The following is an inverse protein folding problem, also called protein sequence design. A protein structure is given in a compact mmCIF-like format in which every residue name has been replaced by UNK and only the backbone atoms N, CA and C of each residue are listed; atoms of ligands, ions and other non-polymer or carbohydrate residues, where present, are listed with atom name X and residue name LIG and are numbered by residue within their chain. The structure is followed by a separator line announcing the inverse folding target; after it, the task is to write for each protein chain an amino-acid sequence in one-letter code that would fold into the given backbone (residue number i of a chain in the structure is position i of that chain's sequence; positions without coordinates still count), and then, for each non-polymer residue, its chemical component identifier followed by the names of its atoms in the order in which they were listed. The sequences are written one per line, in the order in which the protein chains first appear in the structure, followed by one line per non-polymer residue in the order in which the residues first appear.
data_IF_526121102318
#
_entry.id   IF_526121102318
#
_cell.length_a   1.000
_cell.length_b   1.000
_cell.length_c   1.000
_cell.angle_alpha   90.00
_cell.angle_beta   90.00
_cell.angle_gamma   90.00
#
_symmetry.space_group_name_H-M   'P 1'
#
loop_
_entity.id
_entity.type
_entity.pdbx_description
1 polymer ?
#
# COMPACT_ATOMS: atom_id res chain seq x y z
N UNK A 1 -23.11 -2.90 -17.04
CA UNK A 1 -23.01 -1.46 -16.28
C UNK A 1 -21.55 -1.47 -15.28
N UNK A 2 -20.33 -1.82 -16.03
CA UNK A 2 -19.45 -0.79 -16.95
C UNK A 2 -18.78 0.52 -15.68
N UNK A 3 -17.82 -0.08 -15.64
CA UNK A 3 -16.67 0.40 -14.56
C UNK A 3 -15.70 -0.87 -14.67
N UNK A 4 -14.70 -1.09 -15.75
CA UNK A 4 -13.50 0.03 -16.61
C UNK A 4 -12.59 0.30 -15.46
N UNK A 5 -11.80 -1.20 -15.66
CA UNK A 5 -10.55 -1.57 -15.09
C UNK A 5 -10.13 -0.70 -16.07
N UNK A 6 -9.31 0.62 -15.57
CA UNK A 6 -8.58 1.40 -16.46
C UNK A 6 -7.02 0.40 -16.78
N UNK A 7 -7.12 -0.02 -17.16
CA UNK A 7 -5.93 -1.04 -17.06
C UNK A 7 -4.73 -0.46 -16.97
N UNK A 8 -3.95 -1.09 -15.62
CA UNK A 8 -3.33 -0.92 -15.30
C UNK A 8 -1.41 -0.27 -15.76
N UNK A 9 -1.69 0.56 -16.29
CA UNK A 9 -0.26 1.26 -17.09
C UNK A 9 0.70 1.22 -16.42
N UNK A 10 1.60 0.38 -16.65
CA UNK A 10 3.28 0.49 -15.73
C UNK A 10 4.20 0.59 -16.92
N UNK A 11 4.74 1.59 -16.88
CA UNK A 11 6.15 1.97 -17.70
C UNK A 11 7.36 1.25 -16.53
N UNK A 12 8.19 -0.27 -17.39
CA UNK A 12 8.97 -0.89 -16.90
C UNK A 12 10.81 -0.56 -17.77
N UNK A 13 11.74 0.69 -17.16
CA UNK A 13 13.05 0.76 -17.62
C UNK A 13 13.99 -0.37 -17.15
N UNK A 14 13.97 -1.18 -18.14
CA UNK A 14 15.46 -1.67 -18.14
C UNK A 14 16.74 -1.41 -17.66
N UNK A 15 17.04 0.05 -18.24
CA UNK A 15 18.13 0.57 -18.04
C UNK A 15 18.03 1.58 -16.98
N UNK A 16 17.31 1.17 -15.69
CA UNK A 16 17.47 1.82 -14.48
C UNK A 16 17.88 1.00 -13.46
N UNK A 17 18.42 1.61 -12.67
CA UNK A 17 19.29 0.89 -11.67
C UNK A 17 18.55 0.38 -10.30
N UNK A 18 16.56 0.62 -10.67
CA UNK A 18 15.67 0.05 -9.90
C UNK A 18 15.28 -1.18 -9.90
N UNK A 19 15.30 -2.24 -8.84
CA UNK A 19 14.83 -3.23 -9.47
C UNK A 19 13.52 -3.01 -10.35
N UNK A 20 13.16 -4.17 -11.22
CA UNK A 20 12.22 -3.88 -11.75
C UNK A 20 10.52 -3.98 -10.87
N UNK A 21 10.73 -5.39 -9.94
CA UNK A 21 9.83 -5.58 -8.81
C UNK A 21 9.48 -4.15 -8.22
N UNK A 22 10.56 -2.91 -7.97
CA UNK A 22 10.21 -2.08 -6.80
C UNK A 22 9.60 -0.55 -8.39
N UNK A 23 9.99 -1.05 -9.50
CA UNK A 23 9.26 -0.04 -10.35
C UNK A 23 7.61 -0.33 -9.95
N UNK A 24 6.96 -1.70 -10.34
CA UNK A 24 6.11 -2.05 -10.10
C UNK A 24 5.35 -1.66 -8.88
N UNK A 25 6.17 -1.72 -7.59
CA UNK A 25 5.33 -1.14 -6.00
C UNK A 25 5.17 0.21 -6.62
N UNK A 26 6.41 0.83 -7.00
CA UNK A 26 6.20 2.09 -6.85
C UNK A 26 5.55 3.41 -7.37
N UNK A 27 4.98 2.17 -8.98
CA UNK A 27 4.06 2.90 -9.46
C UNK A 27 2.32 2.36 -8.65
N UNK A 28 2.34 1.69 -8.83
CA UNK A 28 1.05 1.19 -8.30
C UNK A 28 0.44 1.94 -6.72
N UNK A 29 1.92 2.15 -5.77
CA UNK A 29 1.54 3.11 -4.39
C UNK A 29 1.42 4.27 -5.51
N UNK A 30 2.15 4.82 -6.30
CA UNK A 30 1.88 6.20 -6.47
C UNK A 30 0.54 6.28 -7.26
N UNK A 31 0.03 5.68 -7.87
CA UNK A 31 -1.35 5.51 -8.53
C UNK A 31 -2.16 5.62 -7.67
N UNK A 32 -2.23 4.85 -6.60
CA UNK A 32 -3.07 5.12 -5.32
C UNK A 32 -2.67 6.36 -4.58
N UNK A 33 -1.62 6.70 -4.58
CA UNK A 33 -1.40 8.18 -3.98
C UNK A 33 -2.56 9.79 -4.99
N UNK A 34 -2.29 9.47 -6.11
CA UNK A 34 -2.98 10.23 -6.68
C UNK A 34 -4.60 10.09 -7.19
N UNK A 35 -5.45 9.23 -6.64
CA UNK A 35 -6.38 8.52 -6.32
C UNK A 35 -7.17 7.87 -8.01
N UNK A 36 -6.00 7.69 -8.43
CA UNK A 36 -6.09 6.99 -9.79
C UNK A 36 -6.34 5.22 -9.53
N UNK A 37 -6.17 4.53 -8.35
CA UNK A 37 -6.29 3.36 -8.02
C UNK A 37 -6.77 3.59 -6.54
N UNK A 38 -8.37 3.25 -6.30
CA UNK A 38 -8.88 3.24 -5.07
C UNK A 38 -9.27 2.38 -4.40
N UNK A 39 -9.88 2.40 -2.86
CA UNK A 39 -10.04 1.34 -2.18
C UNK A 39 -11.05 0.08 -2.89
N UNK A 40 -10.46 -1.36 -2.54
CA UNK A 40 -11.19 -2.65 -3.47
C UNK A 40 -10.93 -2.30 -4.90
N UNK A 41 -10.37 -1.88 -5.69
CA UNK A 41 -10.23 -1.87 -6.66
C UNK A 41 -9.37 -3.28 -6.87
N UNK A 42 -9.67 -3.78 -8.03
CA UNK A 42 -9.33 -5.41 -8.88
C UNK A 42 -7.37 -5.06 -9.32
N UNK A 43 -6.88 -5.42 -9.27
CA UNK A 43 -6.04 -5.74 -9.75
C UNK A 43 -5.49 -6.51 -10.90
N UNK A 44 -5.37 -6.77 -11.72
CA UNK A 44 -4.80 -8.02 -12.76
C UNK A 44 -4.01 -9.05 -12.16
N UNK A 45 -4.30 -10.27 -12.24
CA UNK A 45 -3.52 -11.04 -11.68
C UNK A 45 -1.89 -11.26 -12.17
N UNK A 46 -1.08 -12.03 -10.84
CA UNK A 46 -0.07 -12.25 -11.26
C UNK A 46 0.74 -12.68 -12.86
N UNK A 47 -0.24 -13.32 -13.55
CA UNK A 47 -0.06 -14.24 -15.06
C UNK A 47 -0.19 -13.34 -15.73
N UNK A 48 -1.39 -12.52 -15.78
CA UNK A 48 -1.68 -11.54 -16.58
C UNK A 48 -1.02 -10.18 -16.72
N UNK A 49 -0.35 -9.54 -15.75
CA UNK A 49 0.48 -8.19 -15.29
C UNK A 49 1.91 -8.63 -15.89
N UNK A 50 2.24 -10.29 -15.63
CA UNK A 50 3.29 -10.64 -16.23
C UNK A 50 3.53 -10.52 -17.86
N UNK A 51 2.57 -11.21 -18.19
CA UNK A 51 1.93 -11.36 -19.59
C UNK A 51 2.15 -9.89 -20.08
N UNK A 52 1.52 -9.12 -19.87
CA UNK A 52 1.02 -7.63 -19.93
C UNK A 52 2.66 -6.99 -20.18
N UNK A 53 3.58 -6.94 -19.01
CA UNK A 53 4.33 -6.18 -19.13
C UNK A 53 5.69 -7.14 -19.43
N UNK A 54 5.59 -8.48 -20.56
CA UNK A 54 6.85 -9.32 -20.58
C UNK A 54 7.24 -9.51 -19.43
N UNK A 55 7.16 -9.73 -18.72
CA UNK A 55 7.83 -9.87 -16.89
C UNK A 55 8.08 -12.05 -16.52
N UNK A 56 9.00 -12.47 -16.36
CA UNK A 56 9.09 -13.36 -14.97
C UNK A 56 7.89 -13.43 -14.34
N UNK A 57 6.67 -14.05 -14.13
CA UNK A 57 5.82 -13.88 -13.13
C UNK A 57 6.20 -13.86 -11.16
N UNK A 58 7.46 -14.32 -11.23
CA UNK A 58 8.30 -13.90 -10.22
C UNK A 58 8.36 -12.51 -9.64
N UNK A 59 9.23 -12.07 -10.86
CA UNK A 59 9.16 -10.68 -10.97
C UNK A 59 7.73 -9.57 -10.01
N UNK A 60 6.45 -10.08 -11.00
CA UNK A 60 5.74 -9.39 -10.46
C UNK A 60 5.26 -10.07 -8.88
N UNK A 61 5.23 -11.43 -8.79
CA UNK A 61 4.95 -11.87 -7.53
C UNK A 61 5.68 -11.06 -6.07
N UNK A 62 7.04 -11.34 -6.53
CA UNK A 62 7.65 -10.19 -5.46
C UNK A 62 7.07 -8.26 -5.17
N UNK A 63 6.33 -7.86 -6.34
CA UNK A 63 6.13 -6.73 -6.53
C UNK A 63 4.88 -6.74 -5.52
N UNK A 64 3.82 -7.38 -5.60
CA UNK A 64 2.51 -8.37 -4.89
C UNK A 64 2.74 -8.23 -3.55
N UNK A 65 3.75 -9.47 -3.50
CA UNK A 65 4.15 -9.48 -1.78
C UNK A 65 4.44 -8.31 -0.87
N UNK A 66 5.19 -7.01 -1.32
CA UNK A 66 5.66 -6.44 -1.02
C UNK A 66 4.28 -5.30 -0.87
N UNK A 67 3.85 -5.04 -1.74
CA UNK A 67 2.57 -4.40 -1.76
C UNK A 67 1.56 -5.21 -0.69
N UNK A 68 1.59 -6.38 -0.43
CA UNK A 68 0.44 -7.00 0.69
C UNK A 68 1.01 -6.38 2.18
N UNK A 69 2.40 -6.73 1.74
CA UNK A 69 3.35 -6.89 3.31
C UNK A 69 2.86 -5.36 3.75
N UNK A 70 2.84 -3.90 3.52
CA UNK A 70 2.69 -2.33 3.32
C UNK A 70 1.64 -2.65 3.80
N UNK A 71 0.54 -3.22 3.30
CA UNK A 71 -0.90 -3.11 3.52
C UNK A 71 -1.44 -2.46 2.23
N UNK A 72 -0.78 -1.92 1.25
CA UNK A 72 -1.57 -1.36 0.21
C UNK A 72 -2.38 -2.16 -0.70
N UNK A 73 -2.38 -3.65 -0.95
CA UNK A 73 -2.92 -4.76 -1.74
C UNK A 73 -3.81 -5.52 -0.19
N UNK A 74 -4.35 -6.29 -0.85
CA UNK A 74 -5.01 -7.65 0.06
C UNK A 74 -5.19 -8.65 -1.23
N UNK A 75 -4.71 -9.84 -0.91
CA UNK A 75 -4.38 -10.84 -1.31
C UNK A 75 -5.07 -12.13 -0.54
N UNK A 76 -6.18 -12.88 -1.03
CA UNK A 76 -6.88 -14.26 -0.40
C UNK A 76 -6.67 -15.66 -1.91
N UNK A 77 -5.95 -16.51 -1.15
CA UNK A 77 -6.46 -17.99 -1.76
C UNK A 77 -7.22 -18.06 -2.98
N UNK A 78 -6.74 -18.21 -4.48
CA UNK A 78 -7.83 -18.05 -5.35
C UNK A 78 -8.72 -16.94 -5.47
N UNK A 79 -8.16 -15.47 -4.99
CA UNK A 79 -8.65 -14.21 -5.17
C UNK A 79 -7.97 -13.03 -6.27
N UNK A 80 -8.63 -12.64 -6.65
CA UNK A 80 -7.67 -11.26 -7.37
C UNK A 80 -7.13 -10.75 -6.33
N UNK A 81 -5.66 -9.89 -6.20
CA UNK A 81 -5.41 -8.89 -5.13
C UNK A 81 -6.26 -7.98 -5.58
N UNK A 82 -6.65 -7.25 -4.53
CA UNK A 82 -6.92 -5.47 -4.69
C UNK A 82 -6.41 -4.66 -3.99
N UNK A 83 -6.45 -3.80 -4.30
CA UNK A 83 -6.05 -2.30 -3.06
C UNK A 83 -6.93 -2.18 -2.07
N UNK A 84 -6.28 -2.39 -1.06
CA UNK A 84 -6.16 -1.80 0.33
C UNK A 84 -5.60 -0.57 0.84
N UNK A 85 -6.25 0.60 0.76
CA UNK A 85 -5.87 1.64 1.18
C UNK A 85 -5.43 1.59 2.68
N UNK A 86 -3.53 1.44 2.56
CA UNK A 86 -3.49 2.34 4.58
C UNK A 86 -3.55 3.54 3.75
N UNK A 87 -3.91 4.32 4.66
CA UNK A 87 -4.05 6.04 4.55
C UNK A 87 -2.07 6.09 4.83
N UNK A 88 -2.08 7.41 3.59
CA UNK A 88 -1.05 8.46 4.06
C UNK A 88 -1.36 9.06 4.72
N UNK A 89 -0.85 8.96 6.45
CA UNK A 89 -1.14 9.36 7.18
C UNK A 89 -0.17 10.88 7.32
N UNK A 90 -0.95 12.44 7.20
CA UNK A 90 0.03 13.37 6.84
C UNK A 90 0.82 13.44 7.79
N UNK A 91 2.00 14.04 7.41
CA UNK A 91 3.64 13.78 8.07
C UNK A 91 2.99 15.14 9.08
N UNK A 92 2.43 15.85 9.53
CA UNK A 92 2.08 16.63 10.60
C UNK A 92 1.02 15.74 11.86
N UNK A 93 0.45 14.98 11.37
CA UNK A 93 -0.55 13.82 11.93
C UNK A 93 0.57 13.08 12.49
N UNK A 94 1.54 12.32 12.25
CA UNK A 94 2.58 11.42 12.33
C UNK A 94 3.49 12.31 13.43
N UNK A 95 3.99 13.22 13.25
CA UNK A 95 4.69 14.22 14.22
C UNK A 95 4.01 14.28 15.54
N UNK A 96 2.82 14.37 15.18
CA UNK A 96 1.84 14.69 16.31
C UNK A 96 1.54 13.44 17.49
N UNK A 97 1.47 12.25 16.59
CA UNK A 97 1.68 10.83 17.32
C UNK A 97 2.90 10.16 18.13
N UNK A 98 4.41 10.88 17.30
CA UNK A 98 5.97 10.99 17.65
C UNK A 98 5.53 11.38 19.06
N UNK A 99 5.02 12.68 19.10
CA UNK A 99 5.36 13.53 20.55
C UNK A 99 4.20 12.74 21.14
N UNK A 100 3.40 12.44 21.17
CA UNK A 100 2.52 12.05 21.71
C UNK A 100 2.71 10.17 22.63
N UNK A 101 3.15 9.73 21.81
CA UNK A 101 3.85 8.25 22.06
C UNK A 101 5.16 8.67 23.11
N UNK A 102 5.98 9.75 22.28
CA UNK A 102 7.53 10.15 23.41
C UNK A 102 6.84 10.25 24.70
N UNK A 103 5.74 11.53 24.85
CA UNK A 103 5.30 11.81 26.54
C UNK A 103 4.65 10.53 27.28
N UNK A 104 3.70 9.77 27.04
CA UNK A 104 3.25 8.76 26.98
C UNK A 104 4.54 7.95 27.80
N UNK A 105 5.25 7.41 26.92
CA UNK A 105 6.47 6.80 27.15
C UNK A 105 7.05 7.45 28.61
N UNK A 106 7.40 8.59 28.81
CA UNK A 106 7.70 9.45 29.92
C UNK A 106 6.43 9.40 31.46
N UNK A 107 5.53 9.44 31.03
CA UNK A 107 4.74 9.22 32.58
C UNK A 107 4.47 7.71 32.92
N UNK A 108 5.60 6.60 32.10
CA UNK A 108 5.29 5.37 32.03
C UNK A 108 4.04 4.51 32.12
N UNK A 109 3.16 5.04 30.94
CA UNK A 109 2.22 4.33 30.43
C UNK A 109 2.48 3.43 29.48
N UNK A 110 1.61 2.47 29.35
CA UNK A 110 1.07 1.39 28.86
C UNK A 110 0.80 1.78 27.12
N UNK A 111 0.42 1.04 26.22
CA UNK A 111 0.13 1.28 25.03
C UNK A 111 -1.00 1.62 25.52
N UNK A 112 -2.36 0.36 25.74
CA UNK A 112 -3.53 0.75 26.28
C UNK A 112 -3.90 1.66 27.01
N UNK A 113 -2.83 2.20 27.90
CA UNK A 113 -3.44 3.65 28.75
C UNK A 113 -2.93 4.75 27.82
N UNK A 114 -2.41 4.99 27.00
CA UNK A 114 -2.04 5.75 25.77
C UNK A 114 -3.08 5.82 24.77
N UNK A 115 -3.70 4.98 24.26
CA UNK A 115 -4.92 4.08 23.39
C UNK A 115 -6.21 5.06 23.82
N UNK A 116 -6.08 4.57 25.41
CA UNK A 116 -7.55 4.86 25.97
C UNK A 116 -7.74 6.47 26.65
N UNK A 117 -6.44 7.41 26.68
CA UNK A 117 -6.48 8.31 27.02
C UNK A 117 -6.65 9.30 25.70
N UNK A 118 -6.00 8.61 24.53
CA UNK A 118 -6.34 9.25 22.98
C UNK A 118 -7.99 9.35 22.64
N UNK A 119 -8.18 7.72 23.11
CA UNK A 119 -9.80 8.16 22.33
C UNK A 119 -10.43 8.50 23.77
N UNK A 120 -10.10 8.87 24.76
CA UNK A 120 -11.39 9.90 25.41
C UNK A 120 -11.27 10.86 25.19
N UNK A 121 -10.56 12.05 24.43
CA UNK A 121 -10.60 12.80 24.07
C UNK A 121 -10.60 12.91 22.55
N UNK A 122 -11.15 11.67 22.03
CA UNK A 122 -11.29 12.43 20.34
C UNK A 122 -13.15 12.58 20.20
N UNK A 123 -13.49 12.61 21.16
CA UNK A 123 -15.48 12.79 20.78
C UNK A 123 -16.23 11.41 20.79
#
# INVERSE_FOLDING_TARGET
MSGGGDELRLVIRESSPTPVYEQIRAQIEGMVKVGALHDGDKLPSVRQLAGDLRLAPGTVAKAYAELAESGVIETAPGRAARIRHVPTIPEPLLQAAQEYAGQARRLGASFEDALSALRAQWG
#
